data_IF_602390325676
#
_entry.id   IF_602390325676
#
_cell.length_a   1.000
_cell.length_b   1.000
_cell.length_c   1.000
_cell.angle_alpha   90.00
_cell.angle_beta   90.00
_cell.angle_gamma   90.00
#
_symmetry.space_group_name_H-M   'P 1'
#
loop_
_entity.id
_entity.type
_entity.pdbx_description
1 polymer ?
#
# COMPACT_ATOMS: atom_id res chain seq x y z
N UNK A 1 -1.07 8.60 7.60
CA UNK A 1 -1.11 8.48 8.03
C UNK A 1 -0.81 8.77 8.20
N UNK A 2 -0.96 8.83 7.98
CA UNK A 2 -1.27 9.09 8.56
C UNK A 2 -0.89 9.13 8.49
N UNK A 3 -0.76 9.35 8.71
CA UNK A 3 -0.72 9.03 8.95
C UNK A 3 -0.27 8.93 9.05
N UNK A 4 -0.61 9.30 9.37
CA UNK A 4 -0.80 9.80 10.00
C UNK A 4 -0.68 9.76 9.80
N UNK A 5 -0.97 10.36 9.46
CA UNK A 5 -0.58 10.32 9.76
C UNK A 5 -0.66 10.50 10.13
N UNK A 6 -0.48 10.45 9.86
CA UNK A 6 -0.55 10.25 10.00
C UNK A 6 -0.46 10.60 10.07
N UNK A 7 -0.32 10.34 10.03
CA UNK A 7 -0.76 10.07 10.50
C UNK A 7 -0.12 10.45 10.53
N UNK A 8 -0.23 10.49 10.50
CA UNK A 8 -0.18 10.41 10.74
C UNK A 8 -0.34 10.63 10.63
N UNK A 9 -0.01 10.42 10.47
CA UNK A 9 -0.35 10.36 11.18
C UNK A 9 -0.19 10.95 10.83
N UNK A 10 0.16 11.00 10.70
CA UNK A 10 0.04 11.06 11.38
C UNK A 10 0.21 11.04 11.29
N UNK A 11 -0.36 10.47 11.36
CA UNK A 11 -0.26 10.49 11.78
C UNK A 11 -0.40 11.17 11.52
N UNK A 12 -0.20 10.45 11.67
CA UNK A 12 -0.64 10.58 11.67
C UNK A 12 -0.30 10.58 11.80
N UNK A 13 -0.29 11.18 12.44
CA UNK A 13 -0.45 10.60 12.85
C UNK A 13 -0.31 11.02 12.48
N UNK A 14 -0.55 11.29 12.48
CA UNK A 14 -0.82 10.85 13.26
C UNK A 14 -1.10 11.01 12.98
N UNK A 15 -0.41 11.11 13.08
CA UNK A 15 -0.82 10.72 13.52
C UNK A 15 -1.32 10.63 13.43
N UNK A 16 -1.44 10.57 13.53
CA UNK A 16 -1.17 10.41 13.97
C UNK A 16 -1.40 10.06 13.77
N UNK A 17 -1.16 10.87 14.00
CA UNK A 17 -0.68 10.32 14.31
C UNK A 17 -1.32 10.36 14.31
N UNK A 18 -1.22 10.33 14.27
CA UNK A 18 -1.08 10.10 14.19
C UNK A 18 -1.06 10.00 14.29
N UNK A 19 -1.05 9.85 15.11
CA UNK A 19 -0.90 9.64 14.28
C UNK A 19 -1.22 9.45 14.48
N UNK A 20 -0.39 10.22 14.28
CA UNK A 20 -0.76 9.79 14.46
C UNK A 20 -1.00 9.28 14.42
N UNK A 21 -0.97 9.73 14.29
CA UNK A 21 -1.14 9.46 14.71
C UNK A 21 -1.10 9.21 14.59
N UNK A 22 -0.98 8.88 14.24
CA UNK A 22 -1.49 9.26 14.74
C UNK A 22 -1.56 8.77 14.41
N UNK A 23 -1.03 9.22 14.16
CA UNK A 23 -1.48 9.35 14.69
C UNK A 23 -1.94 8.70 14.87
N UNK A 24 -1.53 9.02 14.74
CA UNK A 24 -1.76 8.94 14.92
C UNK A 24 -1.77 8.49 15.18
N UNK A 25 -1.66 7.99 15.24
CA UNK A 25 -1.96 8.16 15.49
C UNK A 25 -1.95 7.78 15.64
N UNK A 26 -1.71 7.37 15.62
CA UNK A 26 -1.83 7.08 16.00
C UNK A 26 -1.91 7.31 15.92
N UNK A 27 -2.01 7.90 16.52
CA UNK A 27 -2.34 7.23 16.60
C UNK A 27 -2.87 6.94 16.69
N UNK A 28 -2.66 7.38 16.61
CA UNK A 28 -3.01 7.39 16.84
C UNK A 28 -3.03 6.97 16.47
N UNK A 29 -2.85 6.95 17.00
CA UNK A 29 -2.98 6.82 17.33
C UNK A 29 -3.57 6.97 16.82
N UNK A 30 -3.68 7.00 16.72
CA UNK A 30 -3.47 7.58 16.39
C UNK A 30 -3.68 6.89 16.34
N UNK A 31 -4.19 7.26 16.66
CA UNK A 31 -3.76 7.25 16.25
C UNK A 31 -4.41 7.64 15.79
N UNK A 32 -3.68 7.41 15.77
CA UNK A 32 -4.12 7.19 15.43
C UNK A 32 -4.13 7.55 15.32
N UNK A 33 -3.82 7.56 15.31
CA UNK A 33 -3.70 7.56 15.37
C UNK A 33 -4.11 7.83 14.78
N UNK A 34 -3.62 7.78 14.34
CA UNK A 34 -4.19 7.94 14.22
C UNK A 34 -4.79 7.80 13.64
N UNK A 35 -4.69 8.10 13.36
CA UNK A 35 -4.72 8.23 13.46
C UNK A 35 -5.15 8.74 12.81
N UNK A 36 -5.06 8.11 12.57
CA UNK A 36 -5.07 8.55 12.08
C UNK A 36 -5.28 9.08 11.33
N UNK A 37 -5.25 9.04 11.12
CA UNK A 37 -5.76 8.74 10.29
C UNK A 37 -5.89 9.24 10.22
N UNK A 38 -6.54 9.16 9.75
CA UNK A 38 -6.48 9.24 9.75
C UNK A 38 -6.75 9.45 8.79
N UNK A 39 -6.99 9.27 8.89
CA UNK A 39 -7.33 9.49 8.52
C UNK A 39 -7.63 9.79 8.59
N UNK A 40 -7.45 10.57 8.99
CA UNK A 40 -8.26 10.76 8.69
C UNK A 40 -8.74 10.94 8.55
N UNK A 41 -9.12 11.25 7.78
CA UNK A 41 -9.75 12.10 7.89
C UNK A 41 -10.80 11.23 7.83
N UNK A 42 -11.31 11.01 8.61
CA UNK A 42 -11.76 10.37 8.41
C UNK A 42 -11.67 10.02 9.70
N UNK A 43 -11.02 9.87 10.11
CA UNK A 43 -11.35 9.19 10.90
C UNK A 43 -11.84 9.47 11.94
N UNK A 44 -12.15 10.03 12.49
CA UNK A 44 -12.43 10.86 12.97
C UNK A 44 -13.76 10.82 13.22
N UNK A 45 -14.16 11.33 12.94
CA UNK A 45 -15.37 11.08 13.69
C UNK A 45 -15.44 9.96 13.86
N UNK A 46 -15.43 9.67 14.17
CA UNK A 46 -15.96 9.47 14.62
C UNK A 46 -16.14 8.86 16.29
N UNK A 47 -16.24 9.53 16.38
CA UNK A 47 -16.04 9.09 17.13
C UNK A 47 -16.55 8.89 17.89
N UNK A 48 -16.31 9.12 18.05
CA UNK A 48 -16.58 8.71 18.83
C UNK A 48 -16.61 8.37 19.27
N UNK A 49 -16.55 8.24 19.87
CA UNK A 49 -17.05 7.92 20.69
C UNK A 49 -17.30 6.74 21.21
N UNK A 50 -17.17 7.18 21.82
CA UNK A 50 -17.12 6.64 22.10
C UNK A 50 -17.05 5.50 22.80
N UNK A 51 -16.63 5.35 22.60
CA UNK A 51 -16.68 4.68 23.16
C UNK A 51 -16.43 3.68 22.75
N UNK A 52 -16.51 3.77 22.86
CA UNK A 52 -15.72 3.11 23.16
C UNK A 52 -15.39 2.22 23.19
N UNK A 53 -15.82 1.84 23.43
CA UNK A 53 -15.99 0.90 23.16
C UNK A 53 -14.75 0.26 23.09
N UNK A 54 -14.32 -0.12 23.33
CA UNK A 54 -13.14 -0.81 23.58
C UNK A 54 -13.39 -1.05 22.13
N UNK A 55 -13.28 -0.31 21.47
CA UNK A 55 -13.39 -0.77 20.27
C UNK A 55 -12.24 -1.98 19.44
N UNK A 56 -12.19 -2.43 18.91
CA UNK A 56 -11.03 -2.94 18.41
C UNK A 56 -10.37 -1.72 17.60
N UNK A 57 -8.88 -2.06 18.39
CA UNK A 57 -8.29 -1.06 18.13
C UNK A 57 -7.30 -1.51 16.39
N UNK A 58 -7.17 -0.98 15.81
CA UNK A 58 -6.71 -1.28 14.25
C UNK A 58 -5.25 -0.16 14.43
N UNK A 59 -3.89 -1.17 13.88
CA UNK A 59 -2.75 -0.65 13.16
C UNK A 59 -2.73 -0.27 11.96
N UNK A 60 -2.28 1.15 11.39
CA UNK A 60 -2.15 1.40 9.59
C UNK A 60 -1.05 1.78 9.86
N UNK A 61 -0.15 1.10 8.79
CA UNK A 61 1.36 1.57 8.15
C UNK A 61 1.12 1.66 6.55
N UNK A 62 2.00 2.95 6.10
CA UNK A 62 1.91 2.99 4.60
C UNK A 62 3.43 3.07 4.35
N UNK A 63 3.73 2.38 3.25
CA UNK A 63 5.13 2.43 2.91
C UNK A 63 4.98 2.94 1.45
N UNK A 64 6.28 3.59 1.18
CA UNK A 64 6.10 4.25 -0.21
C UNK A 64 7.36 4.03 -1.08
N UNK A 65 7.43 3.98 -2.33
CA UNK A 65 8.46 4.27 -2.76
C UNK A 65 8.54 4.68 -4.42
N UNK A 66 9.43 4.90 -5.25
CA UNK A 66 9.46 5.72 -6.47
C UNK A 66 10.19 4.50 -7.41
N UNK A 67 9.87 4.80 -8.35
CA UNK A 67 10.72 4.07 -9.70
C UNK A 67 10.87 4.53 -10.91
N UNK A 68 10.58 4.15 -11.92
CA UNK A 68 10.95 4.52 -13.40
C UNK A 68 9.94 4.12 -13.83
N UNK A 69 9.34 4.34 -14.46
CA UNK A 69 8.91 3.60 -16.05
C UNK A 69 9.51 4.12 -17.42
N UNK A 70 10.42 2.89 -17.64
CA UNK A 70 11.86 3.05 -18.83
C UNK A 70 11.15 3.12 -19.84
N UNK A 71 10.36 2.68 -20.51
CA UNK A 71 9.64 3.06 -21.52
C UNK A 71 8.95 4.73 -22.08
N UNK A 72 8.85 5.46 -20.99
CA UNK A 72 8.90 6.81 -21.20
C UNK A 72 9.80 7.70 -20.78
N UNK A 73 10.52 7.50 -19.31
CA UNK A 73 11.28 7.50 -18.52
C UNK A 73 10.69 8.44 -18.07
N UNK A 74 10.15 8.42 -16.79
CA UNK A 74 8.90 9.25 -16.31
C UNK A 74 9.12 8.23 -14.82
N UNK A 75 8.98 9.43 -13.85
CA UNK A 75 8.76 8.65 -12.19
C UNK A 75 7.36 7.81 -12.54
N UNK A 76 7.20 7.05 -11.64
CA UNK A 76 6.31 6.14 -10.66
C UNK A 76 6.42 5.26 -9.79
N UNK A 77 5.56 5.33 -8.59
CA UNK A 77 5.73 5.09 -7.57
C UNK A 77 4.42 4.20 -6.97
N UNK A 78 4.75 3.58 -6.14
CA UNK A 78 4.26 2.49 -5.12
C UNK A 78 3.60 3.04 -3.90
N UNK A 79 2.85 2.67 -3.56
CA UNK A 79 2.01 2.86 -1.90
C UNK A 79 1.44 1.51 -1.58
N UNK A 80 1.97 0.78 -0.64
CA UNK A 80 1.64 -0.28 0.26
C UNK A 80 0.89 0.31 1.77
N UNK A 81 -0.35 0.13 1.79
CA UNK A 81 -0.80 0.13 3.24
C UNK A 81 -1.62 -1.22 4.14
N UNK A 82 -0.98 -1.32 5.22
CA UNK A 82 -1.13 -2.17 5.89
C UNK A 82 -2.13 -2.18 6.73
N UNK A 83 -3.45 -2.78 7.33
CA UNK A 83 -4.22 -2.26 8.47
C UNK A 83 -3.97 -3.96 8.99
N UNK A 84 -4.21 -3.61 10.03
CA UNK A 84 -3.62 -4.91 11.38
C UNK A 84 -4.94 -4.87 12.39
N UNK A 85 -5.95 -5.25 12.32
CA UNK A 85 -6.83 -5.25 13.10
C UNK A 85 -6.63 -6.68 14.55
N UNK A 86 -5.72 -6.59 14.67
CA UNK A 86 -5.86 -8.01 16.00
C UNK A 86 -5.87 -9.24 14.98
N UNK A 87 -7.13 -9.55 14.34
CA UNK A 87 -7.22 -10.87 13.79
C UNK A 87 -6.73 -10.98 12.27
N UNK A 88 -6.16 -9.64 12.06
CA UNK A 88 -5.93 -9.95 10.40
C UNK A 88 -5.04 -8.77 9.78
N UNK A 89 -4.57 -9.09 8.51
CA UNK A 89 -3.79 -7.81 7.88
C UNK A 89 -4.30 -7.85 7.21
N UNK A 90 -4.80 -6.76 6.42
CA UNK A 90 -4.87 -5.88 5.33
C UNK A 90 -3.94 -5.10 4.77
N UNK A 91 -3.82 -5.84 3.19
CA UNK A 91 -2.92 -5.43 2.35
C UNK A 91 -3.68 -4.65 1.36
N UNK A 92 -3.42 -3.35 0.84
CA UNK A 92 -3.74 -2.34 -0.35
C UNK A 92 -2.37 -1.93 -0.67
N UNK A 93 -1.99 -2.56 -2.32
CA UNK A 93 -0.85 -2.02 -2.82
C UNK A 93 -1.70 -1.15 -4.47
N UNK A 94 -0.92 -0.01 -4.61
CA UNK A 94 -1.55 0.80 -5.05
C UNK A 94 0.32 1.08 -6.63
N UNK A 95 -0.34 1.25 -7.61
CA UNK A 95 0.78 1.58 -8.38
C UNK A 95 0.41 2.58 -8.97
N UNK A 96 0.79 3.87 -9.36
CA UNK A 96 0.91 4.96 -9.26
C UNK A 96 1.22 6.09 -10.12
N UNK A 97 1.27 6.78 -11.09
CA UNK A 97 2.15 7.88 -11.96
C UNK A 97 2.09 9.43 -10.84
N UNK A 98 1.07 9.28 -10.05
CA UNK A 98 0.87 10.17 -9.23
C UNK A 98 1.64 9.98 -7.58
N UNK A 99 2.19 11.18 -7.50
CA UNK A 99 3.13 10.72 -6.40
C UNK A 99 2.64 11.18 -4.90
N UNK A 100 2.33 10.00 -4.04
CA UNK A 100 1.74 9.81 -2.96
C UNK A 100 2.52 11.02 -1.79
N UNK A 101 3.24 11.40 -2.28
CA UNK A 101 4.12 12.76 -0.95
C UNK A 101 3.90 13.88 -1.39
N UNK A 102 2.81 14.04 -2.46
CA UNK A 102 2.63 15.65 -2.75
C UNK A 102 1.40 15.72 -2.57
N UNK A 103 1.00 17.01 -2.56
CA UNK A 103 -0.54 17.49 -2.53
C UNK A 103 -1.37 17.63 -3.61
N UNK A 104 -0.59 18.09 -4.58
CA UNK A 104 -0.82 18.05 -6.25
C UNK A 104 -0.88 16.64 -6.91
N UNK A 105 -2.14 16.41 -7.79
CA UNK A 105 -1.99 15.18 -8.52
C UNK A 105 -1.07 15.61 -9.57
N UNK A 106 -0.17 14.50 -10.02
CA UNK A 106 0.36 14.65 -11.19
C UNK A 106 -0.10 13.77 -12.11
N UNK A 107 -0.15 14.40 -13.33
CA UNK A 107 -0.70 13.53 -14.17
C UNK A 107 0.14 13.12 -15.69
N UNK A 108 0.46 11.77 -15.32
CA UNK A 108 2.15 11.89 -16.84
C UNK A 108 1.62 11.92 -18.28
N UNK A 109 1.23 13.17 -19.14
CA UNK A 109 0.50 13.39 -19.96
C UNK A 109 1.07 12.78 -21.51
N UNK A 110 2.78 12.45 -21.41
CA UNK A 110 3.06 11.93 -22.19
C UNK A 110 2.80 10.00 -22.79
N UNK A 111 2.16 9.88 -21.93
CA UNK A 111 1.45 8.17 -21.80
C UNK A 111 0.54 8.44 -23.09
N UNK A 112 0.42 7.09 -23.95
CA UNK A 112 -0.03 6.68 -25.23
C UNK A 112 -1.47 6.54 -24.24
N UNK A 113 -2.57 6.44 -24.52
CA UNK A 113 -3.95 6.23 -24.13
C UNK A 113 -4.20 4.51 -23.91
N UNK A 114 -3.28 4.19 -25.06
CA UNK A 114 -3.53 2.37 -25.36
C UNK A 114 -2.22 1.85 -24.51
N UNK A 115 -1.37 2.47 -23.85
CA UNK A 115 -0.19 2.45 -22.94
C UNK A 115 -0.58 1.50 -21.81
N UNK A 116 0.15 0.24 -21.45
CA UNK A 116 -0.85 -0.29 -20.19
C UNK A 116 0.22 -0.70 -19.31
N UNK A 117 -0.17 -0.98 -17.91
CA UNK A 117 0.97 -1.69 -17.23
C UNK A 117 0.03 -2.30 -16.33
N UNK A 118 1.09 -3.28 -15.80
CA UNK A 118 0.52 -4.42 -14.22
C UNK A 118 1.31 -3.77 -12.86
N UNK A 119 0.65 -4.63 -12.15
CA UNK A 119 1.11 -4.32 -10.97
C UNK A 119 1.86 -5.72 -10.20
N UNK A 120 1.76 -6.98 -10.82
CA UNK A 120 2.49 -8.10 -10.82
C UNK A 120 3.03 -8.61 -11.48
N UNK A 121 3.92 -9.66 -11.65
CA UNK A 121 4.91 -10.08 -13.00
C UNK A 121 4.20 -11.03 -13.20
N UNK A 122 5.46 -12.03 -13.19
CA UNK A 122 4.34 -13.59 -13.72
C UNK A 122 4.41 -14.34 -12.30
N UNK A 123 4.02 -15.81 -12.59
CA UNK A 123 3.57 -16.64 -11.50
C UNK A 123 5.38 -16.95 -10.86
N UNK A 124 6.37 -16.68 -11.47
CA UNK A 124 7.61 -16.83 -11.21
C UNK A 124 8.01 -15.69 -10.16
N UNK A 125 7.43 -14.97 -9.42
CA UNK A 125 7.32 -13.54 -8.97
C UNK A 125 7.26 -13.60 -7.84
N UNK A 126 8.03 -13.66 -6.36
CA UNK A 126 7.64 -13.29 -5.22
C UNK A 126 7.27 -12.36 -4.85
N UNK A 127 5.75 -11.85 -4.52
CA UNK A 127 5.61 -10.75 -4.43
C UNK A 127 5.66 -10.27 -2.61
N UNK A 128 5.05 -11.29 -2.08
CA UNK A 128 5.29 -11.05 -0.38
C UNK A 128 5.94 -12.13 0.24
N UNK A 129 6.32 -12.23 1.72
CA UNK A 129 6.31 -13.52 2.45
C UNK A 129 5.97 -12.87 3.80
N UNK A 130 5.79 -14.18 4.58
CA UNK A 130 5.11 -13.56 5.58
C UNK A 130 5.56 -14.64 6.80
N UNK A 131 5.25 -14.13 8.33
CA UNK A 131 5.96 -14.69 8.89
C UNK A 131 5.34 -15.79 9.54
N UNK A 132 5.54 -16.27 10.29
CA UNK A 132 4.75 -17.48 11.17
C UNK A 132 3.60 -17.06 11.39
N UNK A 133 3.21 -16.06 12.31
CA UNK A 133 2.18 -15.78 12.39
C UNK A 133 0.94 -16.07 12.10
N UNK A 134 1.02 -15.56 10.41
CA UNK A 134 0.07 -15.27 9.99
C UNK A 134 -0.63 -16.74 9.12
N UNK A 135 -1.94 -16.31 8.76
CA UNK A 135 -2.33 -18.18 8.29
C UNK A 135 -2.38 -17.90 6.54
N UNK A 136 -3.03 -18.37 6.09
CA UNK A 136 -3.43 -18.47 4.32
C UNK A 136 -3.92 -17.21 3.92
N UNK A 137 -3.13 -16.50 2.81
CA UNK A 137 -3.58 -15.16 2.39
C UNK A 137 -5.37 -15.80 1.43
N UNK A 138 -6.08 -14.48 1.70
CA UNK A 138 -7.36 -14.36 0.73
C UNK A 138 -7.05 -14.47 -0.68
N UNK A 139 -7.84 -14.38 -1.58
CA UNK A 139 -7.93 -13.91 -2.89
C UNK A 139 -7.02 -12.50 -2.79
N UNK A 140 -6.92 -12.08 -4.31
CA UNK A 140 -6.39 -10.87 -4.16
C UNK A 140 -7.55 -10.21 -5.48
N UNK A 141 -8.19 -9.04 -4.93
CA UNK A 141 -8.74 -8.16 -6.00
C UNK A 141 -8.24 -7.22 -6.17
N UNK A 142 -8.12 -6.72 -7.39
CA UNK A 142 -7.94 -5.26 -8.52
C UNK A 142 -8.69 -4.62 -8.79
N UNK A 143 -8.54 -3.13 -9.10
CA UNK A 143 -9.33 -2.44 -9.27
C UNK A 143 -8.72 -1.28 -9.22
N UNK A 144 -9.44 -0.10 -10.14
CA UNK A 144 -8.43 0.89 -10.15
C UNK A 144 -9.24 2.43 -9.33
N UNK A 145 -7.95 3.06 -8.66
CA UNK A 145 -8.51 3.99 -7.73
C UNK A 145 -8.18 5.05 -8.57
N UNK A 146 -9.07 6.09 -7.74
CA UNK A 146 -8.79 7.81 -8.02
C UNK A 146 -7.77 7.98 -7.54
N UNK A 147 -7.24 9.53 -7.72
CA UNK A 147 -6.44 10.21 -6.50
C UNK A 147 -6.78 10.24 -5.19
N UNK A 148 -7.69 10.01 -4.82
CA UNK A 148 -8.32 10.20 -3.58
C UNK A 148 -8.11 8.54 -2.81
N UNK A 149 -7.85 7.38 -3.80
CA UNK A 149 -7.69 6.37 -3.19
C UNK A 149 -9.26 5.89 -3.65
N UNK A 150 -10.50 6.25 -3.49
CA UNK A 150 -11.53 5.85 -4.34
C UNK A 150 -11.56 4.78 -5.06
N UNK A 151 -12.28 3.64 -5.33
CA UNK A 151 -12.16 2.56 -6.36
C UNK A 151 -12.85 3.35 -7.02
N UNK A 152 -13.02 3.48 -8.65
CA UNK A 152 -13.69 3.85 -10.21
C UNK A 152 -14.45 2.56 -10.26
N UNK A 153 -15.68 2.97 -10.72
CA UNK A 153 -16.70 1.95 -11.07
C UNK A 153 -16.59 1.31 -12.41
N UNK A 154 -15.54 1.77 -13.39
CA UNK A 154 -15.58 1.36 -14.59
C UNK A 154 -13.53 1.73 -14.84
N UNK A 155 -12.87 0.47 -15.23
CA UNK A 155 -13.32 -0.94 -15.58
C UNK A 155 -13.94 -2.02 -14.14
N UNK A 156 -14.70 -3.03 -13.83
CA UNK A 156 -14.91 -3.86 -13.04
C UNK A 156 -13.62 -4.29 -12.22
N UNK A 157 -13.71 -4.33 -10.95
CA UNK A 157 -12.94 -5.23 -9.66
C UNK A 157 -12.21 -6.86 -10.79
N UNK A 158 -11.24 -7.41 -10.25
CA UNK A 158 -11.08 -8.33 -10.93
C UNK A 158 -10.06 -9.06 -9.80
N UNK A 159 -11.03 -10.44 -9.15
CA UNK A 159 -10.75 -11.16 -8.09
C UNK A 159 -10.20 -12.51 -8.46
N UNK A 160 -8.76 -12.63 -7.83
CA UNK A 160 -7.99 -13.80 -8.50
C UNK A 160 -7.18 -14.65 -7.07
N UNK A 161 -6.88 -16.00 -7.26
CA UNK A 161 -6.19 -16.29 -6.44
C UNK A 161 -4.91 -16.02 -6.09
N UNK A 162 -4.13 -16.10 -4.38
CA UNK A 162 -2.91 -15.99 -4.10
C UNK A 162 -2.48 -17.69 -4.21
N UNK A 163 -0.83 -17.49 -4.96
CA UNK A 163 -0.55 -18.86 -5.02
C UNK A 163 0.75 -18.80 -4.28
N UNK A 164 1.00 -19.84 -3.68
CA UNK A 164 2.62 -20.15 -3.06
C UNK A 164 3.64 -19.76 -4.28
N UNK A 165 4.28 -18.76 -4.03
CA UNK A 165 5.72 -19.34 -4.83
C UNK A 165 6.84 -18.77 -3.89
N UNK A 166 7.88 -19.84 -4.08
CA UNK A 166 8.93 -19.84 -3.43
C UNK A 166 8.61 -19.75 -2.04
N UNK A 167 9.34 -19.09 -1.02
CA UNK A 167 9.18 -18.66 0.19
C UNK A 167 7.75 -18.06 0.93
N UNK A 168 7.14 -17.41 -0.45
CA UNK A 168 5.92 -16.80 -0.17
C UNK A 168 4.95 -16.80 -1.53
N UNK A 169 4.75 -15.78 -1.64
CA UNK A 169 3.16 -15.29 -2.52
C UNK A 169 3.27 -14.62 -3.77
N UNK A 170 2.67 -15.05 -4.67
CA UNK A 170 2.45 -14.37 -6.13
C UNK A 170 0.67 -14.32 -6.37
N UNK A 171 0.52 -13.53 -7.02
CA UNK A 171 -0.56 -13.72 -7.92
C UNK A 171 -0.58 -13.08 -9.11
N UNK A 172 -1.41 -13.34 -10.45
CA UNK A 172 -0.82 -13.27 -11.85
C UNK A 172 -2.51 -13.15 -12.54
N UNK A 173 -2.99 -11.92 -12.80
CA UNK A 173 -4.12 -11.87 -13.12
C UNK A 173 -4.82 -10.93 -14.83
N UNK A 174 -3.48 -10.11 -15.10
CA UNK A 174 -3.62 -9.58 -16.22
C UNK A 174 -4.50 -8.67 -16.37
N UNK A 175 -5.00 -8.08 -15.09
CA UNK A 175 -5.53 -6.72 -14.91
C UNK A 175 -4.34 -5.55 -14.89
N UNK A 176 -5.24 -4.50 -15.70
CA UNK A 176 -3.95 -3.73 -15.75
C UNK A 176 -4.62 -2.46 -16.03
N UNK A 177 -3.94 -1.01 -15.87
CA UNK A 177 -4.10 0.09 -15.85
C UNK A 177 -3.63 1.10 -17.42
N UNK A 178 -4.35 1.59 -18.03
CA UNK A 178 -3.49 1.81 -19.52
C UNK A 178 -4.00 3.43 -18.99
N UNK A 179 -3.12 4.02 -20.07
CA UNK A 179 -2.52 5.34 -20.17
C UNK A 179 -3.79 6.68 -20.27
N UNK A 180 -4.59 6.51 -20.59
CA UNK A 180 -6.01 6.79 -20.39
C UNK A 180 -6.14 7.23 -19.08
N UNK A 181 -6.07 6.02 -18.52
CA UNK A 181 -6.60 6.01 -16.85
C UNK A 181 -5.46 6.67 -15.90
N UNK A 182 -3.95 6.21 -16.71
CA UNK A 182 -3.25 6.94 -15.40
C UNK A 182 -3.16 8.68 -16.53
N UNK A 183 -3.30 9.06 -16.98
CA UNK A 183 -3.47 10.67 -17.36
C UNK A 183 -4.59 11.29 -16.40
N UNK A 184 -5.33 10.44 -15.67
CA UNK A 184 -6.40 11.14 -14.98
C UNK A 184 -6.14 10.86 -13.33
N UNK A 185 -4.55 10.95 -13.20
CA UNK A 185 -3.93 10.36 -11.94
C UNK A 185 -4.44 9.31 -11.20
N UNK A 186 -5.20 8.72 -12.03
CA UNK A 186 -5.66 6.97 -11.53
C UNK A 186 -4.57 6.13 -11.05
N UNK A 187 -4.68 5.12 -10.07
CA UNK A 187 -3.64 4.08 -9.64
C UNK A 187 -4.52 2.86 -9.85
N UNK A 188 -3.64 1.59 -10.01
CA UNK A 188 -3.82 0.21 -10.03
C UNK A 188 -3.57 0.00 -8.62
N UNK A 189 -4.72 -0.83 -7.79
CA UNK A 189 -4.83 -0.76 -6.57
C UNK A 189 -4.84 -2.56 -6.70
N UNK A 190 -4.40 -3.64 -5.66
CA UNK A 190 -4.49 -4.44 -5.59
C UNK A 190 -4.87 -4.95 -4.15
N UNK A 191 -5.56 -5.65 -3.47
CA UNK A 191 -5.83 -5.76 -2.03
C UNK A 191 -6.09 -7.14 -1.40
N UNK A 192 -5.65 -7.39 -0.32
CA UNK A 192 -6.07 -9.00 0.25
C UNK A 192 -5.55 -9.06 1.70
N UNK A 193 -6.42 -10.07 2.28
CA UNK A 193 -6.45 -10.06 3.70
C UNK A 193 -5.77 -11.64 4.42
N UNK A 194 -4.56 -11.29 4.83
CA UNK A 194 -4.20 -12.67 5.88
C UNK A 194 -4.56 -12.85 7.59
N UNK A 195 -5.00 -13.84 7.65
CA UNK A 195 -5.14 -14.17 9.14
C UNK A 195 -3.94 -14.00 9.86
N UNK A 196 -4.25 -13.12 10.86
CA UNK A 196 -3.15 -13.81 12.36
C UNK A 196 -3.39 -14.72 12.96
N UNK A 197 -3.21 -16.17 13.33
CA UNK A 197 -3.48 -16.86 13.92
C UNK A 197 -2.82 -16.97 15.62
N UNK A 198 -1.74 -16.62 15.39
CA UNK A 198 -1.05 -16.86 16.63
C UNK A 198 0.07 -15.38 17.01
N UNK A 199 0.29 -15.69 18.18
CA UNK A 199 1.34 -14.85 18.50
C UNK A 199 2.76 -14.96 18.24
N UNK A 200 3.24 -15.39 17.20
CA UNK A 200 4.59 -15.94 16.74
C UNK A 200 4.54 -14.47 15.60
N UNK A 201 5.52 -14.64 14.66
CA UNK A 201 6.29 -13.48 14.47
C UNK A 201 5.22 -13.16 13.08
N UNK A 202 4.82 -11.89 13.07
CA UNK A 202 3.75 -11.08 12.44
C UNK A 202 5.12 -10.27 11.53
N UNK A 203 6.22 -10.57 10.84
CA UNK A 203 6.86 -9.82 10.02
C UNK A 203 6.29 -10.04 8.86
N UNK A 204 6.75 -9.61 7.74
CA UNK A 204 6.45 -9.49 6.21
C UNK A 204 7.79 -8.67 5.33
N UNK A 205 7.48 -9.54 4.24
CA UNK A 205 8.30 -8.66 3.24
C UNK A 205 7.16 -8.46 1.88
N UNK A 206 7.41 -7.76 1.32
CA UNK A 206 6.88 -7.02 -0.14
C UNK A 206 8.20 -6.96 -1.18
N UNK A 207 7.44 -6.70 -2.06
CA UNK A 207 8.38 -6.89 -3.54
C UNK A 207 7.60 -5.94 -4.27
N UNK A 208 7.58 -4.34 -4.29
CA UNK A 208 6.94 -3.89 -5.56
C UNK A 208 7.45 -4.17 -7.00
N UNK A 209 6.42 -4.53 -7.28
CA UNK A 209 6.67 -4.51 -9.21
C UNK A 209 5.73 -4.13 -9.86
N UNK A 210 6.29 -3.67 -11.07
CA UNK A 210 5.11 -3.22 -12.06
C UNK A 210 5.82 -3.17 -13.15
N UNK A 211 5.35 -3.03 -14.63
CA UNK A 211 5.79 -3.26 -15.56
C UNK A 211 4.78 -2.94 -16.86
N UNK A 212 5.09 -3.11 -18.14
CA UNK A 212 4.03 -3.02 -19.18
C UNK A 212 3.89 -3.90 -19.96
N UNK A 213 2.70 -3.91 -20.29
CA UNK A 213 1.98 -5.29 -20.74
C UNK A 213 2.51 -5.52 -21.78
N UNK A 214 3.52 -5.30 -22.50
CA UNK A 214 4.41 -5.83 -23.68
C UNK A 214 5.53 -6.62 -22.67
N UNK A 215 5.97 -6.22 -21.54
CA UNK A 215 7.11 -6.82 -21.00
C UNK A 215 7.96 -5.65 -20.45
N UNK A 216 9.18 -6.42 -20.02
CA UNK A 216 10.64 -5.96 -19.62
C UNK A 216 10.86 -5.39 -18.49
N UNK A 217 10.99 -4.71 -18.04
CA UNK A 217 11.71 -4.14 -17.04
C UNK A 217 10.90 -4.00 -15.83
N UNK A 218 10.96 -4.78 -14.17
CA UNK A 218 10.56 -3.86 -13.52
C UNK A 218 11.06 -3.11 -12.84
N UNK A 219 9.72 -1.59 -13.04
CA UNK A 219 9.77 -0.24 -12.98
C UNK A 219 10.51 -0.10 -11.24
N UNK A 220 10.78 -1.07 -10.16
CA UNK A 220 10.86 -0.70 -8.96
C UNK A 220 11.98 -2.07 -8.55
N UNK A 221 12.87 -2.17 -9.98
CA UNK A 221 13.78 -3.11 -9.97
C UNK A 221 14.65 -2.19 -8.67
N UNK A 222 15.32 -3.57 -7.68
CA UNK A 222 15.85 -3.81 -6.62
C UNK A 222 15.48 -3.52 -5.34
N UNK A 223 14.19 -2.89 -5.25
CA UNK A 223 13.40 -2.69 -4.17
C UNK A 223 12.64 -3.48 -3.48
N UNK A 224 12.44 -3.19 -2.03
CA UNK A 224 11.79 -4.63 -0.99
C UNK A 224 11.68 -3.67 -0.09
N UNK A 225 10.24 -3.99 0.48
CA UNK A 225 9.41 -3.20 2.13
C UNK A 225 10.09 -4.45 2.71
N UNK A 226 10.67 -4.37 4.28
CA UNK A 226 11.03 -5.31 5.24
C UNK A 226 10.49 -4.75 6.58
N UNK A 227 9.65 -5.50 7.14
CA UNK A 227 9.04 -5.12 8.26
C UNK A 227 9.32 -5.93 8.92
N UNK A 228 9.34 -5.57 10.51
CA UNK A 228 10.33 -7.11 11.33
C UNK A 228 8.86 -6.84 12.48
N UNK A 229 8.41 -5.99 12.44
CA UNK A 229 6.88 -5.36 13.70
C UNK A 229 6.38 -4.81 13.57
N UNK A 230 5.68 -5.10 11.90
CA UNK A 230 3.96 -4.34 12.02
C UNK A 230 2.72 -4.00 12.91
N UNK A 231 2.88 -4.20 14.36
CA UNK A 231 2.47 -3.58 15.22
C UNK A 231 2.95 -2.25 15.78
N UNK A 232 3.96 -1.98 15.70
CA UNK A 232 4.22 -0.79 15.85
C UNK A 232 4.18 0.40 14.96
N UNK A 233 4.19 1.48 15.27
CA UNK A 233 3.84 3.05 14.44
C UNK A 233 5.32 2.87 13.53
N UNK A 234 5.18 2.77 12.22
CA UNK A 234 5.97 2.40 11.43
C UNK A 234 6.53 3.82 10.86
N UNK A 235 7.89 3.99 10.59
CA UNK A 235 8.47 5.07 9.63
C UNK A 235 8.73 4.20 8.83
N UNK A 236 8.91 4.41 7.67
CA UNK A 236 9.12 3.92 6.82
C UNK A 236 10.24 3.63 6.37
N UNK A 237 10.73 3.99 6.36
CA UNK A 237 11.35 3.93 5.58
C UNK A 237 11.94 3.51 4.54
N UNK A 238 12.63 4.17 4.29
CA UNK A 238 13.06 3.68 3.87
C UNK A 238 13.49 3.42 3.37
N UNK A 239 14.21 3.83 3.38
CA UNK A 239 14.68 3.23 2.54
C UNK A 239 15.06 3.39 1.99
N UNK A 240 15.08 3.35 1.87
CA UNK A 240 15.49 2.97 1.98
C UNK A 240 15.77 3.22 1.37
N UNK A 241 16.46 3.05 1.76
CA UNK A 241 16.09 2.38 1.33
C UNK A 241 15.91 2.60 1.24
N UNK A 242 16.37 2.40 1.04
CA UNK A 242 16.44 2.37 1.32
C UNK A 242 15.95 2.12 1.53
N UNK A 243 16.89 2.04 1.84
CA UNK A 243 16.28 2.08 1.51
C UNK A 243 15.78 1.90 1.53
N UNK A 244 16.26 2.23 1.54
CA UNK A 244 15.86 2.01 1.75
C UNK A 244 15.28 2.75 1.88
N UNK A 245 16.09 2.06 1.54
CA UNK A 245 15.71 2.64 1.41
C UNK A 245 15.12 2.63 1.41
N UNK A 246 15.31 3.26 1.43
CA UNK A 246 15.42 3.33 1.65
C UNK A 246 14.77 4.09 1.17
N UNK A 247 15.16 4.18 1.31
CA UNK A 247 15.04 4.70 1.49
C UNK A 247 14.65 5.14 1.35
N UNK A 248 14.85 5.76 0.97
CA UNK A 248 14.98 5.99 1.07
C UNK A 248 15.06 6.17 1.13
N UNK A 249 15.10 6.23 1.24
CA UNK A 249 14.84 6.58 0.89
C UNK A 249 14.58 6.98 1.48
N UNK A 250 15.15 7.13 1.44
CA UNK A 250 14.62 7.39 1.99
C UNK A 250 14.11 7.57 1.72
#
# INVERSE_FOLDING_TARGET
SKDSAASTESKDSAASTDFGSTVATNDSNSSSNSTSAINLRTFSRLATTTFAAAAATSTTNTYTGAGTDTNYNIPIYYKLTTVNNGTSMTFTYTVTYDNPATTTVERPTALSNSYAIYNTGTTNQTMFTLGSAYGTPSTATSYITDSTGAQVSNPRANTTNINKQGSGYTWANGYQMNGAQAKQGYGLTTTWTVPINSSGDTSFTFNPYSTSVTGGTNFFNGQKVTVTDPTSASTSTANSQSASTSTANS
#
